data_IF_391640190810
#
_entry.id   IF_391640190810
#
_cell.length_a   1.000
_cell.length_b   1.000
_cell.length_c   1.000
_cell.angle_alpha   90.00
_cell.angle_beta   90.00
_cell.angle_gamma   90.00
#
_symmetry.space_group_name_H-M   'P 1'
#
loop_
_entity.id
_entity.type
_entity.pdbx_description
1 polymer ?
#
# COMPACT_ATOMS: atom_id res chain seq x y z
N UNK A 1 -24.37 -0.76 0.64
CA UNK A 1 -22.84 -0.45 1.61
C UNK A 1 -21.48 -0.36 1.09
N UNK A 2 -20.88 0.72 1.52
CA UNK A 2 -19.54 1.17 0.55
C UNK A 2 -18.72 -0.61 1.57
N UNK A 3 -18.23 -1.36 1.10
CA UNK A 3 -17.12 -1.88 1.55
C UNK A 3 -16.17 -1.35 2.04
N UNK A 4 -15.87 -1.53 3.77
CA UNK A 4 -15.04 -0.90 4.29
C UNK A 4 -13.82 -1.42 4.22
N UNK A 5 -12.37 -0.16 3.82
CA UNK A 5 -11.91 0.20 3.44
C UNK A 5 -10.46 -0.59 4.11
N UNK A 6 -9.48 -1.73 3.78
CA UNK A 6 -8.26 -1.51 4.84
C UNK A 6 -7.53 -2.60 4.38
N UNK A 7 -6.07 -1.94 4.34
CA UNK A 7 -4.95 -2.61 3.37
C UNK A 7 -4.65 -3.77 3.04
N UNK A 8 -5.66 -5.03 3.28
CA UNK A 8 -5.51 -6.06 2.88
C UNK A 8 -6.81 -6.54 2.35
N UNK A 9 -8.12 -5.21 2.04
CA UNK A 9 -9.15 -5.32 1.54
C UNK A 9 -9.43 -5.59 0.00
N UNK A 10 -8.11 -5.63 -0.27
CA UNK A 10 -7.67 -5.48 -2.15
C UNK A 10 -7.30 -6.97 -1.94
N UNK A 11 -7.00 -7.48 -1.48
CA UNK A 11 -6.76 -9.48 -1.62
C UNK A 11 -8.05 -10.28 -1.76
N UNK A 12 -9.06 -9.60 -1.83
CA UNK A 12 -10.39 -9.80 -2.21
C UNK A 12 -10.62 -9.96 -3.85
N UNK A 13 -9.68 -9.14 -4.50
CA UNK A 13 -10.18 -8.67 -5.92
C UNK A 13 -9.45 -9.34 -7.14
N UNK A 14 -9.86 -9.69 -8.05
CA UNK A 14 -9.09 -10.27 -8.82
C UNK A 14 -8.27 -9.12 -9.71
N UNK A 15 -6.56 -9.51 -9.33
CA UNK A 15 -5.62 -8.87 -9.54
C UNK A 15 -4.37 -9.80 -10.72
N UNK A 16 -3.53 -8.80 -11.73
CA UNK A 16 -3.33 -9.30 -12.83
C UNK A 16 -1.58 -10.16 -13.16
N UNK A 17 -1.09 -8.88 -12.05
CA UNK A 17 0.70 -9.00 -12.17
C UNK A 17 1.08 -9.51 -10.96
N UNK A 18 0.39 -10.27 -9.99
CA UNK A 18 1.13 -11.04 -8.74
C UNK A 18 1.80 -11.92 -9.17
N UNK A 19 3.29 -12.33 -8.86
CA UNK A 19 3.70 -13.68 -9.06
C UNK A 19 3.46 -14.22 -8.37
N UNK A 20 3.21 -15.55 -8.57
CA UNK A 20 2.77 -17.34 -7.69
C UNK A 20 3.81 -17.84 -6.69
N UNK A 21 4.13 -16.95 -5.64
CA UNK A 21 4.97 -17.37 -4.72
C UNK A 21 4.95 -19.15 -4.67
N UNK A 22 5.76 -19.69 -4.62
CA UNK A 22 5.48 -21.24 -4.56
C UNK A 22 5.88 -21.85 -2.11
N UNK A 23 5.87 -20.43 -1.42
CA UNK A 23 6.40 -20.52 -0.34
C UNK A 23 5.34 -19.87 0.57
N UNK A 24 4.18 -19.79 0.24
CA UNK A 24 3.21 -18.69 1.51
C UNK A 24 3.56 -19.15 2.61
N UNK A 25 4.18 -19.64 3.80
CA UNK A 25 4.46 -19.57 4.55
C UNK A 25 5.93 -18.28 5.15
N UNK A 26 7.19 -18.60 3.65
CA UNK A 26 8.15 -17.66 3.76
C UNK A 26 7.54 -16.30 3.29
N UNK A 27 6.59 -16.32 2.65
CA UNK A 27 5.66 -15.17 2.33
C UNK A 27 4.92 -14.41 3.12
N UNK A 28 4.41 -15.54 4.07
CA UNK A 28 4.21 -14.12 5.49
C UNK A 28 5.24 -14.05 6.41
N UNK A 29 6.16 -14.86 6.45
CA UNK A 29 6.87 -14.61 7.38
C UNK A 29 8.54 -13.05 6.66
N UNK A 30 7.92 -12.62 5.75
CA UNK A 30 9.00 -11.73 5.31
C UNK A 30 7.72 -10.29 5.28
N UNK A 31 6.75 -10.32 4.89
CA UNK A 31 5.75 -9.52 5.08
C UNK A 31 5.70 -8.88 6.82
N UNK A 32 5.83 -10.01 7.51
CA UNK A 32 6.05 -9.69 8.96
C UNK A 32 7.11 -8.77 9.38
N UNK A 33 8.38 -8.98 8.77
CA UNK A 33 9.23 -8.60 9.23
C UNK A 33 9.42 -7.06 8.59
N UNK A 34 8.81 -7.04 6.78
CA UNK A 34 9.04 -5.62 6.83
C UNK A 34 7.93 -4.59 7.31
N UNK A 35 6.74 -5.24 8.21
CA UNK A 35 5.98 -4.25 8.71
C UNK A 35 6.64 -3.52 9.86
N UNK A 36 8.04 -4.38 10.42
CA UNK A 36 8.88 -3.73 11.55
C UNK A 36 9.45 -2.64 11.08
N UNK A 37 9.69 -2.31 10.09
CA UNK A 37 10.66 -1.41 9.59
C UNK A 37 10.02 -0.60 9.62
N UNK A 38 11.61 1.17 9.74
CA UNK A 38 10.87 2.17 9.60
C UNK A 38 10.24 2.76 7.93
N UNK A 39 8.69 3.23 8.19
CA UNK A 39 8.59 3.97 6.88
C UNK A 39 9.46 4.80 6.05
N UNK A 40 9.64 4.71 4.76
CA UNK A 40 10.37 4.99 3.53
C UNK A 40 9.79 6.98 3.54
N UNK A 41 8.78 7.41 4.11
CA UNK A 41 8.61 8.39 4.28
C UNK A 41 7.26 8.67 4.95
N UNK A 42 7.74 9.76 5.63
CA UNK A 42 6.67 10.44 6.79
C UNK A 42 5.30 10.37 5.89
N UNK A 43 3.81 10.74 6.60
CA UNK A 43 2.55 11.00 5.97
C UNK A 43 2.50 12.76 6.00
N UNK A 44 3.60 13.36 6.95
CA UNK A 44 3.58 14.90 6.54
C UNK A 44 3.83 15.13 4.98
N UNK A 45 4.89 14.13 4.63
CA UNK A 45 5.55 14.54 3.26
C UNK A 45 4.16 13.57 1.80
N UNK A 46 3.51 12.98 2.40
CA UNK A 46 2.25 12.57 1.45
C UNK A 46 1.73 13.91 1.29
N UNK A 47 1.08 14.09 2.50
CA UNK A 47 0.07 15.58 2.67
C UNK A 47 0.84 16.70 1.73
N UNK A 48 2.01 17.36 1.89
CA UNK A 48 2.92 18.05 1.05
C UNK A 48 2.79 18.12 -0.33
N UNK A 49 3.11 16.64 -0.97
CA UNK A 49 2.94 16.25 -2.05
C UNK A 49 1.59 16.32 -2.43
N UNK A 50 0.44 16.15 -2.02
CA UNK A 50 -0.98 16.47 -2.29
C UNK A 50 -1.15 17.80 -2.48
N UNK A 51 -0.82 18.43 -1.70
CA UNK A 51 -0.94 20.02 -1.58
C UNK A 51 -0.35 20.07 -3.14
N UNK A 52 0.81 20.25 -3.27
CA UNK A 52 1.40 20.43 -4.66
C UNK A 52 0.68 20.20 -5.73
N UNK A 53 0.23 18.80 -6.04
CA UNK A 53 -0.43 18.48 -6.54
C UNK A 53 -1.80 19.21 -6.61
N UNK A 54 -2.55 19.39 -5.87
CA UNK A 54 -3.55 20.24 -6.06
C UNK A 54 -3.62 21.98 -6.69
N UNK A 55 -2.13 22.27 -6.40
CA UNK A 55 -1.83 23.41 -7.26
C UNK A 55 -1.27 23.20 -9.01
N UNK A 56 -0.65 22.34 -9.03
CA UNK A 56 -0.43 22.22 -10.51
C UNK A 56 -1.70 21.36 -11.35
N UNK A 57 -3.36 20.87 -10.89
CA UNK A 57 -4.10 20.56 -11.14
C UNK A 57 -4.83 21.99 -11.29
N UNK A 58 -4.63 22.94 -10.52
CA UNK A 58 -5.41 24.28 -10.93
C UNK A 58 -4.90 24.98 -11.55
N UNK A 59 -3.67 25.16 -11.85
CA UNK A 59 -2.88 26.32 -12.84
C UNK A 59 -2.43 27.28 -12.14
#
# INVERSE_FOLDING_TARGET
MSKKWTPDSWRSKTVLQVPDYPDQIKLGEVQERLTSFPPLVFAGEARRLKNALTKAANG
#
